data_IF_842800571438
#
_entry.id   IF_842800571438
#
_cell.length_a   1.000
_cell.length_b   1.000
_cell.length_c   1.000
_cell.angle_alpha   90.00
_cell.angle_beta   90.00
_cell.angle_gamma   90.00
#
_symmetry.space_group_name_H-M   'P 1'
#
loop_
_entity.id
_entity.type
_entity.pdbx_description
1 polymer ?
#
# COMPACT_ATOMS: atom_id res chain seq x y z
N UNK A 1 3.90 -7.15 -17.29
CA UNK A 1 3.52 -6.56 -16.45
C UNK A 1 4.67 -5.20 -17.36
N UNK A 2 3.59 -4.09 -18.21
CA UNK A 2 4.23 -2.51 -18.48
C UNK A 2 5.17 -1.82 -18.06
N UNK A 3 4.82 -2.04 -16.48
CA UNK A 3 5.61 -0.81 -15.79
C UNK A 3 6.19 -1.72 -14.78
N UNK A 4 7.00 -2.50 -14.77
CA UNK A 4 7.84 -3.57 -14.03
C UNK A 4 7.14 -3.50 -12.44
N UNK A 5 6.10 -3.32 -12.51
CA UNK A 5 5.00 -3.48 -11.19
C UNK A 5 4.44 -5.22 -11.36
N UNK A 6 4.38 -6.19 -10.47
CA UNK A 6 3.75 -7.01 -10.48
C UNK A 6 3.41 -7.49 -9.15
N UNK A 7 1.50 -7.40 -9.33
CA UNK A 7 0.51 -8.16 -8.81
C UNK A 7 0.93 -9.19 -8.14
N UNK A 8 0.92 -9.76 -6.73
CA UNK A 8 1.27 -11.35 -6.32
C UNK A 8 -0.35 -11.75 -6.30
N UNK A 9 -0.73 -13.25 -6.34
CA UNK A 9 -1.45 -13.66 -6.34
C UNK A 9 -1.95 -14.31 -4.67
N UNK A 10 -1.62 -13.26 -3.77
CA UNK A 10 -1.50 -13.73 -2.29
C UNK A 10 -2.50 -12.21 -1.32
N UNK A 11 -2.47 -12.50 -0.35
CA UNK A 11 -3.01 -11.91 0.81
C UNK A 11 -2.35 -11.09 1.65
N UNK A 12 -2.49 -10.19 2.22
CA UNK A 12 -1.14 -9.62 3.17
C UNK A 12 -2.31 -9.41 4.30
N UNK A 13 -1.80 -10.12 5.94
CA UNK A 13 -2.20 -10.07 7.26
C UNK A 13 -1.67 -9.25 7.75
N UNK A 14 -2.25 -9.12 8.82
CA UNK A 14 -1.46 -8.15 10.12
C UNK A 14 -2.09 -9.03 11.62
N UNK A 15 -0.95 -9.18 12.42
CA UNK A 15 -0.89 -9.97 13.13
C UNK A 15 -1.23 -8.68 14.47
N UNK A 16 -0.72 -7.74 14.19
CA UNK A 16 -0.37 -6.28 15.65
C UNK A 16 -0.79 -5.09 15.03
N UNK A 17 -0.95 -4.92 13.58
CA UNK A 17 -1.33 -3.52 13.13
C UNK A 17 -2.65 -3.72 12.75
N UNK A 18 -4.09 -4.11 13.17
CA UNK A 18 -4.85 -4.09 11.95
C UNK A 18 -6.20 -3.71 13.12
N UNK A 19 -7.14 -3.74 12.27
CA UNK A 19 -8.26 -2.97 12.46
C UNK A 19 -9.98 -4.22 12.46
N UNK A 20 -10.81 -3.37 13.27
CA UNK A 20 -12.23 -4.03 12.84
C UNK A 20 -12.18 -5.87 13.27
N UNK A 21 -11.46 -5.97 14.47
CA UNK A 21 -10.89 -7.36 14.61
C UNK A 21 -10.65 -8.89 12.94
N UNK A 22 -10.62 -7.98 12.05
CA UNK A 22 -9.99 -8.37 10.60
C UNK A 22 -8.60 -8.57 10.95
N UNK A 23 -7.43 -9.05 10.63
CA UNK A 23 -6.22 -9.62 10.02
C UNK A 23 -6.01 -8.57 9.07
N UNK A 24 -6.36 -9.06 7.72
CA UNK A 24 -6.72 -8.32 6.38
C UNK A 24 -7.16 -7.05 6.14
N UNK A 25 -7.59 -5.98 7.76
CA UNK A 25 -7.52 -4.53 7.65
C UNK A 25 -5.97 -4.52 8.11
N UNK A 26 -5.32 -4.28 6.96
CA UNK A 26 -3.67 -3.91 7.48
C UNK A 26 -4.11 -2.09 7.85
N UNK A 27 -3.46 -1.90 9.01
CA UNK A 27 -2.42 -0.54 9.50
C UNK A 27 -1.33 -0.82 9.18
N UNK A 28 -0.51 0.11 8.80
CA UNK A 28 0.88 0.61 8.90
C UNK A 28 1.07 2.03 8.85
N UNK A 29 2.45 2.19 9.63
CA UNK A 29 3.10 3.68 9.44
C UNK A 29 3.85 3.32 8.87
N UNK A 30 4.59 2.58 7.83
CA UNK A 30 5.57 2.82 6.83
C UNK A 30 5.04 3.13 5.62
N UNK A 31 4.73 4.72 5.51
CA UNK A 31 4.44 5.10 4.44
C UNK A 31 5.69 6.00 3.91
N UNK A 32 6.49 5.97 3.13
CA UNK A 32 7.78 5.91 2.81
C UNK A 32 7.47 7.62 1.50
N UNK A 33 6.57 7.73 0.97
CA UNK A 33 6.21 8.93 -0.38
C UNK A 33 4.52 8.90 0.19
N UNK A 34 4.53 10.28 -0.24
CA UNK A 34 3.22 11.01 0.23
C UNK A 34 2.49 10.93 1.35
N UNK A 35 3.64 11.20 2.34
CA UNK A 35 3.84 11.14 3.80
C UNK A 35 3.75 12.50 5.01
N UNK A 36 3.19 13.36 3.56
CA UNK A 36 3.16 14.81 4.59
C UNK A 36 1.67 14.73 5.75
N UNK A 37 2.31 14.64 6.64
CA UNK A 37 0.83 14.72 7.65
C UNK A 37 0.56 13.52 7.73
N UNK A 38 1.18 11.85 7.13
CA UNK A 38 0.42 10.67 7.34
C UNK A 38 0.99 10.27 8.24
N UNK A 39 0.58 9.25 9.46
CA UNK A 39 1.05 8.61 10.55
C UNK A 39 1.00 7.15 10.23
N UNK A 40 -0.40 7.04 9.95
CA UNK A 40 -0.80 5.60 9.54
C UNK A 40 -1.87 6.03 8.34
N UNK A 41 -1.90 4.27 7.44
CA UNK A 41 -3.14 4.33 6.53
C UNK A 41 -3.09 2.59 6.73
N UNK A 42 -4.86 3.11 6.65
CA UNK A 42 -5.29 1.50 5.76
C UNK A 42 -5.40 1.23 4.58
N UNK A 43 -5.16 0.00 4.93
CA UNK A 43 -4.89 -0.72 3.14
C UNK A 43 -5.39 -2.13 3.49
N UNK A 44 -6.74 -2.48 3.36
CA UNK A 44 -7.44 -3.24 3.54
C UNK A 44 -7.50 -4.02 2.14
N UNK A 45 -7.57 -5.65 2.63
CA UNK A 45 -7.36 -6.71 1.73
C UNK A 45 -6.07 -6.73 1.02
N UNK A 46 -5.42 -6.46 1.27
CA UNK A 46 -4.49 -6.06 0.22
C UNK A 46 -3.47 -7.45 -0.52
N UNK A 47 -3.36 -7.12 -2.14
CA UNK A 47 -2.26 -8.11 -2.29
C UNK A 47 -1.08 -7.44 -2.45
N UNK A 48 -0.27 -8.38 -1.97
CA UNK A 48 1.44 -7.88 -1.98
C UNK A 48 1.96 -7.71 -3.76
N UNK A 49 3.01 -6.20 -3.96
CA UNK A 49 3.34 -6.13 -4.82
C UNK A 49 4.98 -6.66 -4.53
N UNK A 50 5.48 -6.80 -6.40
CA UNK A 50 6.99 -6.98 -6.41
C UNK A 50 7.28 -6.22 -7.30
N UNK A 51 7.80 -5.19 -7.04
CA UNK A 51 9.20 -4.24 -7.81
C UNK A 51 10.18 -5.85 -8.44
N UNK A 52 10.08 -5.24 -10.14
CA UNK A 52 10.77 -6.15 -10.93
C UNK A 52 12.08 -5.31 -11.16
N UNK A 53 12.17 -4.18 -11.20
CA UNK A 53 13.71 -3.46 -11.01
C UNK A 53 13.87 -2.72 -9.58
N UNK A 54 14.89 -2.28 -9.53
CA UNK A 54 15.65 -1.18 -8.54
C UNK A 54 14.79 -0.16 -8.60
N UNK A 55 14.54 -0.01 -9.57
CA UNK A 55 14.40 1.77 -10.17
C UNK A 55 12.36 2.65 -9.51
N UNK A 56 12.08 1.05 -8.78
CA UNK A 56 10.82 1.22 -8.46
C UNK A 56 10.99 1.34 -7.03
N UNK A 57 10.53 2.72 -7.04
CA UNK A 57 9.94 2.87 -5.58
C UNK A 57 8.73 2.19 -4.80
N UNK A 58 9.29 2.02 -3.17
CA UNK A 58 8.40 1.16 -2.48
C UNK A 58 7.52 2.15 -1.70
N UNK A 59 6.62 2.52 -1.91
CA UNK A 59 5.55 3.75 -0.94
C UNK A 59 5.35 3.39 -0.17
N UNK A 60 4.27 2.19 0.17
CA UNK A 60 3.97 1.66 1.55
C UNK A 60 4.22 0.41 1.76
N UNK A 61 4.34 -0.20 3.15
CA UNK A 61 4.88 -1.85 3.53
C UNK A 61 4.35 -1.94 4.47
N UNK A 62 3.66 -3.22 5.18
CA UNK A 62 3.13 -3.72 5.92
C UNK A 62 4.62 -3.53 6.82
N UNK A 63 3.71 -3.37 8.35
CA UNK A 63 4.63 -3.59 9.60
C UNK A 63 5.63 -4.76 9.74
N UNK A 64 6.74 -5.55 10.68
CA UNK A 64 7.29 -6.51 10.62
C UNK A 64 6.52 -7.37 10.86
N UNK A 65 5.30 -7.23 11.52
CA UNK A 65 4.50 -8.54 11.88
C UNK A 65 3.54 -8.86 10.78
N UNK A 66 3.85 -7.76 9.57
CA UNK A 66 2.69 -8.49 8.35
C UNK A 66 3.54 -9.37 7.75
N UNK A 67 2.61 -10.34 7.30
CA UNK A 67 2.76 -11.62 6.24
C UNK A 67 2.06 -11.70 5.16
N UNK A 68 2.52 -12.17 4.16
CA UNK A 68 1.83 -12.43 3.13
C UNK A 68 1.48 -14.16 3.17
N UNK A 69 0.20 -14.77 2.58
CA UNK A 69 -0.21 -15.85 2.05
C UNK A 69 1.20 -16.80 1.69
N UNK A 70 1.86 -15.97 0.28
CA UNK A 70 2.75 -16.67 0.00
C UNK A 70 4.18 -16.59 0.34
N UNK A 71 4.41 -16.26 1.57
CA UNK A 71 5.97 -15.68 2.06
C UNK A 71 6.82 -14.58 1.26
N UNK A 72 6.46 -13.86 0.26
CA UNK A 72 6.80 -12.57 -0.36
C UNK A 72 6.33 -11.69 0.67
N UNK A 73 6.99 -9.98 0.61
CA UNK A 73 7.71 -9.48 1.29
C UNK A 73 6.25 -8.26 1.33
N UNK A 74 5.78 -7.82 2.38
CA UNK A 74 4.16 -7.30 2.16
C UNK A 74 3.82 -5.80 1.61
N UNK A 75 4.52 -5.38 0.52
CA UNK A 75 4.83 -4.43 -0.08
C UNK A 75 3.22 -4.18 -0.40
N UNK A 76 2.76 -2.93 0.07
CA UNK A 76 1.04 -2.57 -0.53
C UNK A 76 1.39 -1.88 -1.53
N UNK A 77 2.52 -0.89 -1.83
CA UNK A 77 2.42 0.22 -2.60
C UNK A 77 3.46 0.49 -3.38
N UNK A 78 3.66 0.90 -4.58
CA UNK A 78 4.73 0.78 -5.61
C UNK A 78 4.31 2.08 -6.58
N UNK A 79 5.76 2.87 -7.32
CA UNK A 79 5.39 4.18 -7.93
C UNK A 79 7.23 3.64 -8.90
N UNK A 80 6.70 3.64 -10.16
CA UNK A 80 7.33 4.17 -11.47
C UNK A 80 7.44 5.50 -11.80
N UNK A 81 8.44 5.92 -12.07
CA UNK A 81 8.28 7.00 -13.47
C UNK A 81 7.99 6.40 -14.82
N UNK A 82 7.21 6.82 -15.70
CA UNK A 82 6.77 7.24 -16.85
C UNK A 82 6.88 8.39 -17.84
N UNK A 83 7.78 8.23 -18.67
CA UNK A 83 7.79 9.68 -18.98
C UNK A 83 7.84 10.56 -18.11
N UNK A 84 7.35 11.83 -18.23
CA UNK A 84 7.36 12.92 -17.53
C UNK A 84 6.23 12.95 -16.58
N UNK A 85 5.30 11.68 -16.42
CA UNK A 85 4.36 11.10 -15.21
C UNK A 85 4.86 9.83 -14.54
N UNK A 86 4.28 9.51 -13.40
CA UNK A 86 4.09 9.19 -12.66
C UNK A 86 3.13 7.37 -12.75
N UNK A 87 3.33 6.10 -12.61
CA UNK A 87 2.28 5.22 -12.30
C UNK A 87 2.34 4.59 -11.35
N UNK A 88 1.86 4.59 -10.32
CA UNK A 88 1.14 4.52 -9.28
C UNK A 88 0.21 3.07 -9.28
N UNK A 89 0.79 1.95 -7.72
CA UNK A 89 0.08 0.70 -8.28
C UNK A 89 -0.20 0.56 -6.25
N UNK A 90 -1.18 0.23 -5.95
CA UNK A 90 -1.59 -0.25 -4.56
C UNK A 90 -2.11 -1.70 -4.75
N UNK A 91 -2.14 -2.33 -3.92
CA UNK A 91 -2.26 -3.73 -3.68
C UNK A 91 -3.53 -4.33 -3.26
N UNK A 92 -4.35 -2.92 -3.38
CA UNK A 92 -6.17 -3.12 -3.08
C UNK A 92 -6.20 -2.13 -3.64
N UNK A 93 -7.87 -2.53 -3.83
CA UNK A 93 -9.00 -1.14 -4.65
C UNK A 93 -9.82 -0.46 -3.57
N UNK A 94 -9.68 -1.20 -2.49
CA UNK A 94 -10.57 -1.15 -1.53
C UNK A 94 -10.02 0.27 -0.35
N UNK A 95 -9.10 0.71 -0.83
CA UNK A 95 -8.05 1.63 -0.06
C UNK A 95 -9.43 2.86 -0.53
N UNK A 96 -9.48 3.30 -1.77
CA UNK A 96 -10.48 4.66 -2.22
C UNK A 96 -11.69 4.63 -2.38
N UNK A 97 -12.44 3.14 -1.18
CA UNK A 97 -13.71 3.10 -0.78
C UNK A 97 -13.87 4.08 0.03
N UNK A 98 -15.43 4.40 0.02
CA UNK A 98 -15.89 5.43 1.12
C UNK A 98 -15.67 5.03 2.65
N UNK A 99 -15.45 4.01 3.09
CA UNK A 99 -15.13 3.37 4.25
C UNK A 99 -14.44 3.68 5.04
N UNK A 100 -12.80 3.36 3.49
CA UNK A 100 -11.47 3.31 3.94
C UNK A 100 -11.03 4.55 3.96
N UNK A 101 -11.11 5.27 3.01
CA UNK A 101 -10.66 6.89 3.10
C UNK A 101 -10.98 7.95 4.11
N UNK A 102 -12.31 7.32 4.66
CA UNK A 102 -12.25 8.46 6.32
C UNK A 102 -11.82 7.39 7.15
N UNK A 103 -11.00 6.45 6.98
CA UNK A 103 -9.75 5.70 8.52
C UNK A 103 -8.20 5.98 8.42
N UNK A 104 -8.36 6.45 9.87
CA UNK A 104 -6.57 6.93 9.74
C UNK A 104 -6.35 8.19 9.12
N UNK A 105 -5.38 8.41 8.11
CA UNK A 105 -5.09 9.46 7.70
C UNK A 105 -5.06 8.87 6.01
N UNK A 106 -5.72 7.87 5.57
CA UNK A 106 -6.37 7.74 4.23
C UNK A 106 -6.33 8.90 3.39
N UNK A 107 -7.54 9.63 3.78
CA UNK A 107 -7.72 11.27 3.31
C UNK A 107 -6.58 11.71 2.81
N UNK A 108 -5.64 12.06 4.14
CA UNK A 108 -4.31 13.03 3.74
C UNK A 108 -4.07 12.30 2.64
N UNK A 109 -3.08 10.89 2.65
CA UNK A 109 -2.58 10.35 2.05
C UNK A 109 -3.42 10.36 0.55
N UNK A 110 -4.20 10.26 0.28
CA UNK A 110 -5.06 10.15 -1.20
C UNK A 110 -4.71 11.61 -1.73
N UNK A 111 -4.84 12.58 -0.59
CA UNK A 111 -4.50 14.22 -1.56
C UNK A 111 -3.45 14.20 -1.96
N UNK A 112 -2.47 13.79 -1.02
CA UNK A 112 -1.22 13.80 -1.19
C UNK A 112 -0.43 12.83 -2.63
N UNK A 113 -0.83 12.26 -2.71
CA UNK A 113 -1.36 11.42 -3.92
C UNK A 113 -1.61 12.38 -5.14
N UNK A 114 -2.87 12.59 -5.10
CA UNK A 114 -3.82 13.48 -6.21
C UNK A 114 -2.68 14.47 -6.64
N UNK A 115 -2.35 15.53 -5.60
CA UNK A 115 -1.77 16.48 -5.63
C UNK A 115 -2.65 17.56 -5.64
N UNK A 116 -2.40 18.91 -4.97
CA UNK A 116 -2.83 20.03 -5.85
C UNK A 116 -2.98 20.46 -7.02
#
# INVERSE_FOLDING_TARGET
>A
NAFGIEILFDAVKEKVNFTGDDPYMVVTSKVFMYNKGVKRVLMPYSSSLRPLSPDISVIVQGEPTAQTTSGNRPILGCETRVGKGRFLCLGTCVFWDNYSIEKFDNLAFALNILGP
#
